data_IF_258968618494
#
_entry.id   IF_258968618494
#
_cell.length_a   1.000
_cell.length_b   1.000
_cell.length_c   1.000
_cell.angle_alpha   90.00
_cell.angle_beta   90.00
_cell.angle_gamma   90.00
#
_symmetry.space_group_name_H-M   'P 1'
#
loop_
_entity.id
_entity.type
_entity.pdbx_description
1 polymer ?
#
# COMPACT_ATOMS: atom_id res chain seq x y z
N UNK A 1 -14.86 -0.58 21.56
CA UNK A 1 -13.50 -1.22 22.09
C UNK A 1 -12.30 0.21 21.85
N UNK A 2 -11.74 0.35 22.49
CA UNK A 2 -10.49 1.62 22.31
C UNK A 2 -9.27 0.91 21.79
N UNK A 3 -8.98 1.29 20.99
CA UNK A 3 -7.43 1.09 20.39
C UNK A 3 -6.65 1.95 20.28
N UNK A 4 -5.70 1.82 20.79
CA UNK A 4 -4.37 2.76 20.75
C UNK A 4 -3.68 2.63 19.03
N UNK A 5 -3.49 4.12 18.70
CA UNK A 5 -2.68 4.19 17.91
C UNK A 5 -1.61 5.17 17.62
N UNK A 6 -0.41 4.45 16.51
CA UNK A 6 0.35 4.76 16.25
C UNK A 6 -0.03 5.42 14.89
N UNK A 7 0.95 6.67 14.34
CA UNK A 7 1.27 7.08 13.24
C UNK A 7 2.52 7.13 12.22
N UNK A 8 2.80 5.95 11.21
CA UNK A 8 4.24 6.35 11.07
C UNK A 8 3.91 6.67 9.56
N UNK A 9 4.53 8.12 9.29
CA UNK A 9 4.94 8.86 8.38
C UNK A 9 6.49 8.42 7.52
N UNK A 10 6.38 7.87 6.49
CA UNK A 10 7.33 7.90 5.74
C UNK A 10 7.59 8.67 4.64
N UNK A 11 8.06 9.41 4.37
CA UNK A 11 9.01 10.56 3.62
C UNK A 11 10.42 10.04 2.75
N UNK A 12 9.56 9.62 1.56
CA UNK A 12 10.55 9.22 0.76
C UNK A 12 11.74 9.95 -0.20
N UNK A 13 12.40 11.52 0.79
CA UNK A 13 13.01 12.15 0.50
C UNK A 13 12.38 13.08 -0.64
N UNK A 14 11.23 13.76 -0.06
CA UNK A 14 11.03 14.75 -0.64
C UNK A 14 11.68 16.09 -0.42
N UNK A 15 11.20 17.01 -1.38
CA UNK A 15 12.30 18.15 -1.53
C UNK A 15 11.41 19.02 -1.16
N UNK A 16 10.23 19.13 -0.90
CA UNK A 16 9.14 20.37 0.07
C UNK A 16 9.04 20.56 1.17
N UNK A 17 8.07 21.07 1.77
CA UNK A 17 7.94 21.07 3.26
C UNK A 17 7.25 20.27 3.83
N UNK A 18 7.26 18.86 3.60
CA UNK A 18 6.74 17.40 3.52
C UNK A 18 7.35 17.26 5.45
N UNK A 19 8.97 16.87 5.06
CA UNK A 19 9.00 16.56 6.49
C UNK A 19 9.24 17.65 7.71
N UNK A 20 9.21 19.06 7.06
CA UNK A 20 9.15 19.79 7.83
C UNK A 20 7.70 19.34 9.23
N UNK A 21 6.62 19.33 8.53
CA UNK A 21 5.04 19.39 8.61
C UNK A 21 5.42 17.42 9.94
N UNK A 22 6.03 16.51 8.99
CA UNK A 22 6.03 15.44 9.97
C UNK A 22 7.17 15.47 10.93
N UNK A 23 7.55 16.71 10.97
CA UNK A 23 8.65 16.74 12.88
C UNK A 23 7.92 17.53 13.38
N UNK A 24 6.59 18.61 12.85
CA UNK A 24 5.61 19.51 13.31
C UNK A 24 4.99 18.36 14.46
N UNK A 25 4.13 17.58 13.12
CA UNK A 25 3.16 16.71 14.22
C UNK A 25 3.80 15.93 14.63
N UNK A 26 5.08 15.32 15.14
CA UNK A 26 5.77 14.24 15.86
C UNK A 26 6.31 15.21 17.68
N UNK A 27 6.41 16.38 16.76
CA UNK A 27 6.37 17.37 18.23
C UNK A 27 5.04 17.61 18.95
N UNK A 28 4.28 17.65 18.25
CA UNK A 28 2.43 18.03 18.66
C UNK A 28 1.97 17.09 19.26
N UNK A 29 1.77 15.37 18.56
CA UNK A 29 1.02 14.44 19.06
C UNK A 29 2.65 13.15 19.04
N UNK A 30 2.71 12.36 20.18
CA UNK A 30 3.56 11.47 20.69
C UNK A 30 3.34 10.68 19.65
N UNK A 31 1.88 9.97 19.03
CA UNK A 31 1.54 8.98 18.39
C UNK A 31 1.78 8.95 17.45
N UNK A 32 2.64 10.08 16.89
CA UNK A 32 3.29 10.47 15.12
C UNK A 32 4.69 10.48 14.99
N UNK A 33 5.02 9.39 14.48
CA UNK A 33 6.63 9.10 14.31
C UNK A 33 6.55 9.55 13.00
N UNK A 34 8.21 9.19 12.32
CA UNK A 34 8.39 9.57 10.87
C UNK A 34 9.73 9.42 10.74
N UNK A 35 9.69 8.67 9.49
CA UNK A 35 11.24 8.13 8.86
C UNK A 35 11.46 9.22 7.06
N UNK A 36 12.58 9.37 7.52
CA UNK A 36 12.72 10.11 6.43
C UNK A 36 13.99 9.78 5.37
N UNK A 37 13.66 9.32 4.35
CA UNK A 37 15.06 8.99 3.42
C UNK A 37 16.13 9.73 2.80
N UNK A 38 17.53 10.21 2.44
CA UNK A 38 18.30 10.84 2.27
C UNK A 38 18.09 11.35 0.80
N UNK A 39 17.10 10.09 -0.04
CA UNK A 39 16.44 10.50 -1.23
C UNK A 39 15.19 9.74 -1.35
N UNK A 40 14.93 10.12 -3.14
CA UNK A 40 14.11 9.25 -3.67
C UNK A 40 14.81 7.39 -3.31
N UNK A 41 13.95 6.50 -2.82
CA UNK A 41 14.20 5.20 -3.07
C UNK A 41 12.56 4.64 -3.51
N UNK A 42 11.75 4.81 -3.76
CA UNK A 42 10.74 4.50 -4.39
C UNK A 42 9.59 4.05 -2.80
N UNK A 43 8.39 4.19 -3.90
CA UNK A 43 6.77 3.08 -2.99
C UNK A 43 7.56 2.04 -2.15
N UNK A 44 8.14 1.25 -3.10
CA UNK A 44 8.14 -0.03 -2.26
C UNK A 44 9.33 -0.51 -0.95
N UNK A 45 10.29 0.95 -1.11
CA UNK A 45 11.10 0.91 -0.08
C UNK A 45 10.91 1.70 1.16
N UNK A 46 9.77 2.93 0.65
CA UNK A 46 8.81 3.41 1.69
C UNK A 46 8.09 2.22 2.63
N UNK A 47 7.11 1.39 1.97
CA UNK A 47 6.13 0.44 2.46
C UNK A 47 7.06 -0.41 3.11
N UNK A 48 8.23 -0.85 3.06
CA UNK A 48 9.05 -1.39 3.83
C UNK A 48 9.84 -1.15 5.36
N UNK A 49 10.39 0.27 4.66
CA UNK A 49 10.61 0.61 6.21
C UNK A 49 9.50 0.76 7.61
N UNK A 50 8.14 1.16 6.56
CA UNK A 50 7.24 1.49 7.35
C UNK A 50 6.94 0.25 8.07
N UNK A 51 7.06 -0.14 7.63
CA UNK A 51 6.46 -1.81 8.14
C UNK A 51 7.16 -2.68 8.65
N UNK A 52 9.00 -2.53 8.60
CA UNK A 52 9.67 -2.49 9.66
C UNK A 52 9.81 -2.10 10.99
N UNK A 53 9.37 -0.91 11.29
CA UNK A 53 9.55 -0.23 12.27
C UNK A 53 7.82 0.21 13.04
N UNK A 54 6.79 -0.77 12.16
CA UNK A 54 5.37 -0.69 12.95
C UNK A 54 5.75 -1.68 14.06
N UNK A 55 4.57 -1.57 14.92
CA UNK A 55 4.95 -2.20 16.65
C UNK A 55 3.44 -2.53 16.58
N UNK A 56 2.51 -2.01 16.30
CA UNK A 56 1.42 -2.40 16.59
C UNK A 56 0.48 -3.81 16.28
N UNK A 57 -0.50 -4.23 16.96
CA UNK A 57 -0.99 -5.85 16.22
C UNK A 57 -1.81 -5.97 15.13
N UNK A 58 -2.03 -4.97 14.48
CA UNK A 58 -2.66 -4.35 13.15
C UNK A 58 -2.19 -3.06 12.80
N UNK A 59 -1.83 -3.70 11.68
CA UNK A 59 -1.23 -2.50 10.65
C UNK A 59 -1.62 -2.08 9.68
N UNK A 60 -2.03 -0.86 9.14
CA UNK A 60 -2.36 0.03 8.33
C UNK A 60 -1.70 0.30 7.27
N UNK A 61 -1.46 0.08 6.02
CA UNK A 61 -0.63 0.68 4.94
C UNK A 61 -1.91 1.88 3.82
N UNK A 62 -1.20 3.15 3.97
CA UNK A 62 -2.14 3.87 3.44
C UNK A 62 -1.52 5.33 2.55
N UNK A 63 -1.70 5.45 1.46
CA UNK A 63 -1.44 6.63 0.90
C UNK A 63 -1.64 8.06 1.81
N UNK A 64 -1.03 9.08 1.27
CA UNK A 64 -1.47 10.12 2.17
C UNK A 64 -2.05 11.54 1.20
N UNK A 65 -2.43 11.23 0.16
CA UNK A 65 -2.98 11.78 -0.84
C UNK A 65 -4.62 11.47 -0.53
N UNK A 66 -5.04 10.85 0.35
CA UNK A 66 -6.84 10.96 0.81
C UNK A 66 -7.18 9.92 -0.26
N UNK A 67 -6.96 9.50 -1.30
CA UNK A 67 -7.55 8.71 -2.23
C UNK A 67 -7.87 7.23 -1.77
N UNK A 68 -7.54 6.70 -0.66
CA UNK A 68 -7.83 5.97 0.27
C UNK A 68 -8.73 6.43 1.17
N UNK A 69 -9.85 6.20 1.44
CA UNK A 69 -10.57 6.74 2.86
C UNK A 69 -10.39 6.11 3.51
N UNK A 70 -9.79 7.11 5.22
CA UNK A 70 -9.58 6.61 5.99
C UNK A 70 -11.43 6.10 7.22
N UNK A 71 -12.14 6.40 6.53
CA UNK A 71 -13.50 6.16 6.93
C UNK A 71 -13.46 4.45 6.52
N UNK A 72 -12.81 3.70 6.09
CA UNK A 72 -13.02 1.98 6.63
C UNK A 72 -12.35 1.43 7.13
N UNK A 73 -11.33 2.01 7.97
CA UNK A 73 -10.67 1.37 9.01
C UNK A 73 -11.43 0.57 9.87
N UNK A 74 -12.26 1.43 10.74
CA UNK A 74 -13.45 0.47 11.87
C UNK A 74 -13.87 -0.54 11.16
N UNK A 75 -14.27 -0.40 9.60
CA UNK A 75 -14.63 -2.07 8.90
C UNK A 75 -13.83 -2.95 9.06
N UNK A 76 -12.92 -2.33 8.52
CA UNK A 76 -11.58 -3.23 8.51
C UNK A 76 -11.18 -3.96 9.60
N UNK A 77 -10.89 -3.53 10.56
CA UNK A 77 -10.89 -4.22 12.10
C UNK A 77 -11.84 -5.00 12.47
N UNK A 78 -13.32 -4.28 12.25
CA UNK A 78 -14.02 -5.29 12.93
C UNK A 78 -13.99 -6.75 11.59
N UNK A 79 -13.48 -6.73 10.59
CA UNK A 79 -13.50 -7.51 9.92
C UNK A 79 -12.27 -8.77 10.64
N UNK A 80 -11.11 -8.39 10.66
CA UNK A 80 -10.17 -8.48 10.93
C UNK A 80 -10.17 -9.34 12.64
N UNK A 81 -11.14 -8.95 13.47
CA UNK A 81 -11.03 -8.73 14.76
C UNK A 81 -12.04 -10.10 14.79
N UNK A 82 -13.41 -10.01 13.82
CA UNK A 82 -14.65 -11.16 13.96
C UNK A 82 -14.33 -12.14 12.84
N UNK A 83 -14.22 -11.70 11.98
CA UNK A 83 -14.01 -13.04 10.81
C UNK A 83 -12.81 -13.62 10.62
N UNK A 84 -12.24 -14.88 10.39
CA UNK A 84 -10.67 -15.21 10.32
C UNK A 84 -10.08 -15.04 9.06
N UNK A 85 -9.87 -13.84 8.98
CA UNK A 85 -8.81 -12.94 8.14
C UNK A 85 -7.71 -12.96 8.67
N UNK A 86 -6.56 -12.68 7.71
CA UNK A 86 -5.45 -12.16 8.24
C UNK A 86 -5.09 -10.85 7.69
N UNK A 87 -5.84 -10.34 6.60
CA UNK A 87 -5.87 -9.55 5.94
C UNK A 87 -6.84 -8.28 5.77
N UNK A 88 -7.36 -7.43 5.52
CA UNK A 88 -8.16 -6.70 4.86
C UNK A 88 -7.92 -5.55 3.55
N UNK A 89 -7.77 -5.96 2.66
CA UNK A 89 -7.34 -5.55 1.52
C UNK A 89 -8.29 -4.46 0.49
N UNK A 90 -7.94 -3.08 -0.02
CA UNK A 90 -9.30 -2.42 -0.88
C UNK A 90 -9.00 -2.57 -2.36
N UNK A 91 -9.97 -2.79 -2.90
CA UNK A 91 -9.63 -2.43 -4.34
C UNK A 91 -10.94 -1.76 -5.27
N UNK A 92 -10.84 -0.89 -5.88
CA UNK A 92 -11.54 0.22 -6.82
C UNK A 92 -12.24 -0.95 -7.67
N UNK A 93 -13.50 -0.40 -7.99
CA UNK A 93 -14.61 -0.86 -8.60
C UNK A 93 -14.80 0.19 -10.17
N UNK A 94 -14.39 0.56 -10.13
CA UNK A 94 -14.50 2.17 -11.28
C UNK A 94 -13.40 2.68 -11.78
N UNK A 95 -13.21 2.61 -12.91
CA UNK A 95 -11.73 3.40 -13.46
C UNK A 95 -12.19 4.42 -13.98
N UNK A 96 -13.21 5.39 -13.46
CA UNK A 96 -13.87 6.64 -13.83
C UNK A 96 -12.55 7.38 -13.66
N UNK A 97 -12.37 8.55 -15.03
CA UNK A 97 -11.21 9.25 -14.89
C UNK A 97 -10.15 9.08 -14.93
N UNK A 98 -9.67 7.55 -15.31
CA UNK A 98 -8.51 7.21 -16.23
C UNK A 98 -8.89 7.07 -17.59
N UNK A 99 -7.09 7.46 -18.31
CA UNK A 99 -7.55 7.54 -19.50
C UNK A 99 -7.56 6.11 -20.16
N UNK A 100 -8.84 5.98 -21.24
CA UNK A 100 -8.67 4.71 -21.50
C UNK A 100 -7.44 3.43 -22.22
N UNK A 101 -6.70 3.90 -22.63
CA UNK A 101 -5.35 3.51 -22.88
C UNK A 101 -4.72 2.64 -21.99
N UNK A 102 -4.56 3.61 -20.45
CA UNK A 102 -3.61 3.54 -19.11
C UNK A 102 -4.47 2.08 -18.79
N UNK A 103 -5.92 2.38 -18.69
CA UNK A 103 -6.78 1.26 -18.43
C UNK A 103 -6.75 0.04 -19.04
N UNK A 104 -6.97 -0.06 -20.39
CA UNK A 104 -6.32 -1.10 -21.22
C UNK A 104 -4.92 -2.20 -20.97
N UNK A 105 -3.57 -1.47 -20.87
CA UNK A 105 -2.67 -1.70 -20.54
C UNK A 105 -2.23 -1.97 -19.14
N UNK A 106 -2.89 -1.75 -18.48
CA UNK A 106 -3.32 -2.12 -16.47
C UNK A 106 -4.01 -3.23 -16.60
N UNK A 107 -4.89 -3.85 -17.28
CA UNK A 107 -5.95 -5.21 -17.55
C UNK A 107 -4.91 -6.12 -18.18
N UNK A 108 -4.51 -5.62 -19.39
CA UNK A 108 -3.17 -6.47 -19.76
C UNK A 108 -2.15 -7.02 -18.96
N UNK A 109 -1.53 -5.95 -18.30
CA UNK A 109 -0.72 -6.43 -17.79
C UNK A 109 -1.20 -7.90 -16.25
N UNK A 110 -2.22 -7.06 -15.40
CA UNK A 110 -2.50 -8.50 -14.76
C UNK A 110 -3.18 -9.51 -15.08
N UNK A 111 -3.31 -9.43 -16.55
CA UNK A 111 -3.90 -10.99 -17.46
C UNK A 111 -2.57 -11.65 -17.83
N UNK A 112 -1.55 -10.68 -18.21
CA UNK A 112 -0.08 -11.20 -18.35
C UNK A 112 0.33 -12.22 -17.04
N UNK A 113 0.37 -11.53 -15.88
CA UNK A 113 1.06 -11.64 -14.60
C UNK A 113 0.41 -13.22 -13.90
N UNK A 114 -0.90 -12.98 -14.01
CA UNK A 114 -1.60 -13.82 -13.50
C UNK A 114 -1.53 -15.32 -14.79
N UNK A 115 -1.06 -15.33 -15.46
CA UNK A 115 -0.78 -15.97 -16.10
C UNK A 115 0.71 -16.93 -16.31
N UNK A 116 1.13 -16.39 -16.24
CA UNK A 116 2.84 -16.38 -15.80
C UNK A 116 3.61 -16.60 -14.32
N UNK A 117 2.29 -16.30 -13.59
CA UNK A 117 3.05 -16.14 -11.97
C UNK A 117 2.10 -17.00 -11.30
N UNK A 118 2.44 -17.75 -10.53
CA UNK A 118 1.61 -19.24 -9.50
C UNK A 118 0.94 -18.48 -8.67
N UNK A 119 0.49 -16.87 -8.59
CA UNK A 119 -0.31 -16.03 -7.50
C UNK A 119 -0.52 -15.27 -8.15
N UNK A 120 -2.18 -15.39 -7.79
CA UNK A 120 -3.70 -14.37 -8.08
C UNK A 120 -3.24 -12.73 -7.84
N UNK A 121 -3.11 -12.01 -8.52
CA UNK A 121 -2.82 -10.27 -8.43
C UNK A 121 -4.32 -9.53 -8.61
N UNK A 122 -5.29 -9.52 -7.60
CA UNK A 122 -6.95 -8.55 -8.02
C UNK A 122 -6.21 -7.44 -8.63
N UNK A 123 -7.49 -7.00 -9.79
CA UNK A 123 -7.20 -6.63 -10.76
C UNK A 123 -7.69 -5.47 -9.75
N UNK A 124 -7.22 -4.14 -9.51
CA UNK A 124 -8.09 -2.79 -9.43
C UNK A 124 -7.64 -2.67 -7.47
N UNK A 125 -6.86 -3.75 -7.20
CA UNK A 125 -6.05 -3.80 -5.75
C UNK A 125 -5.48 -2.59 -5.81
N UNK A 126 -5.52 -2.24 -4.52
CA UNK A 126 -4.95 -0.61 -3.81
C UNK A 126 -3.81 -1.28 -2.90
N UNK A 127 -3.33 -0.62 -2.44
CA UNK A 127 -1.58 -0.88 -1.45
C UNK A 127 -2.44 -0.30 0.18
N UNK A 128 -3.78 0.05 -0.07
CA UNK A 128 -4.39 0.46 1.16
C UNK A 128 -5.21 -0.89 2.08
N UNK A 129 -4.57 -1.50 2.57
CA UNK A 129 -4.82 -2.94 3.61
C UNK A 129 -4.47 -2.56 5.06
N UNK A 130 -4.84 -3.36 5.95
CA UNK A 130 -4.84 -3.55 7.47
C UNK A 130 -4.57 -5.05 7.47
N UNK A 131 -3.52 -5.18 8.15
CA UNK A 131 -2.75 -6.34 8.14
C UNK A 131 -2.69 -7.03 9.88
N UNK A 132 -2.77 -7.79 9.71
CA UNK A 132 -2.37 -8.75 11.22
C UNK A 132 -1.12 -8.82 11.45
N UNK A 133 0.11 -8.50 12.51
CA UNK A 133 1.17 -8.46 12.98
C UNK A 133 1.74 -9.93 12.07
N UNK A 134 1.52 -11.11 12.25
CA UNK A 134 2.07 -12.07 11.67
C UNK A 134 2.05 -12.40 10.28
N UNK A 135 0.90 -11.48 9.33
CA UNK A 135 0.98 -11.56 8.14
C UNK A 135 2.51 -10.19 7.74
N UNK A 136 2.37 -9.45 8.64
CA UNK A 136 3.58 -8.31 8.85
C UNK A 136 5.02 -9.02 8.61
N UNK A 137 4.87 -9.74 9.69
CA UNK A 137 5.97 -10.29 10.08
C UNK A 137 6.60 -11.41 8.89
N UNK A 138 5.48 -11.96 8.20
CA UNK A 138 5.46 -13.05 7.19
C UNK A 138 6.32 -12.43 6.18
N UNK A 139 5.73 -11.06 5.20
CA UNK A 139 6.15 -10.24 4.73
C UNK A 139 7.83 -9.61 4.79
N UNK A 140 7.99 -9.44 5.53
CA UNK A 140 9.62 -9.12 6.58
C UNK A 140 10.57 -10.17 6.29
N UNK A 141 10.05 -11.27 6.54
CA UNK A 141 10.96 -12.79 6.51
C UNK A 141 11.37 -12.86 5.36
N UNK A 142 10.68 -12.04 3.63
CA UNK A 142 11.05 -11.87 2.70
C UNK A 142 11.84 -10.71 1.94
N UNK A 143 13.12 -11.65 1.54
CA UNK A 143 14.46 -10.02 1.46
C UNK A 143 14.70 -9.78 0.29
N UNK A 144 13.57 -10.07 -0.57
CA UNK A 144 13.77 -9.49 -2.11
C UNK A 144 14.13 -8.09 -2.22
N UNK A 145 14.95 -7.25 -3.01
CA UNK A 145 15.80 -6.30 -3.32
C UNK A 145 14.81 -5.51 -4.16
N UNK A 146 14.30 -5.99 -5.07
CA UNK A 146 13.41 -5.75 -5.76
C UNK A 146 12.02 -6.06 -5.74
N UNK A 147 11.18 -5.31 -4.70
CA UNK A 147 10.10 -5.94 -4.26
C UNK A 147 8.70 -4.85 -4.80
N UNK A 148 7.94 -6.25 -4.90
CA UNK A 148 6.33 -5.51 -5.88
C UNK A 148 5.79 -6.20 -4.50
N UNK A 149 5.23 -5.39 -3.77
CA UNK A 149 4.09 -5.27 -3.20
C UNK A 149 3.19 -6.44 -3.12
N UNK A 150 2.35 -5.49 -4.21
CA UNK A 150 1.13 -6.28 -4.20
C UNK A 150 1.11 -7.88 -4.83
N UNK A 151 2.37 -8.33 -5.74
CA UNK A 151 3.00 -10.01 -5.39
C UNK A 151 2.95 -10.36 -4.06
N UNK A 152 3.69 -9.67 -3.32
CA UNK A 152 3.99 -10.13 -2.33
C UNK A 152 3.11 -10.83 -1.50
N UNK A 153 2.56 -9.51 -1.08
CA UNK A 153 0.72 -9.69 -0.85
C UNK A 153 0.33 -11.12 -0.95
N UNK A 154 -0.05 -11.13 -1.89
CA UNK A 154 -0.36 -12.85 -2.58
C UNK A 154 0.22 -13.88 -2.05
N UNK A 155 1.85 -14.04 -2.24
CA UNK A 155 2.94 -14.74 -2.19
C UNK A 155 2.61 -15.18 -0.57
N UNK A 156 2.76 -14.63 0.19
CA UNK A 156 2.30 -15.03 1.61
C UNK A 156 1.40 -15.93 1.94
N UNK A 157 0.61 -16.13 0.97
CA UNK A 157 -0.70 -17.26 0.81
C UNK A 157 -1.69 -17.14 2.44
N UNK A 158 -1.70 -15.87 3.04
CA UNK A 158 -2.64 -15.45 4.14
C UNK A 158 -4.29 -15.10 3.16
N UNK A 159 -4.97 -15.63 4.62
CA UNK A 159 -6.57 -15.32 3.72
C UNK A 159 -7.02 -13.54 3.96
N UNK A 160 -7.25 -13.37 2.62
CA UNK A 160 -7.73 -11.97 2.77
C UNK A 160 -9.10 -11.77 2.08
N UNK A 161 -9.37 -10.43 2.85
CA UNK A 161 -10.94 -9.69 2.84
C UNK A 161 -11.00 -8.92 1.81
N UNK A 162 -11.89 -8.72 0.92
CA UNK A 162 -11.94 -7.69 -0.27
C UNK A 162 -12.67 -6.64 0.06
N UNK A 163 -12.48 -5.28 0.48
CA UNK A 163 -13.50 -4.33 0.69
C UNK A 163 -13.25 -3.44 -1.06
N UNK A 164 -14.55 -3.10 -1.56
CA UNK A 164 -14.76 -2.42 -2.76
C UNK A 164 -14.74 -1.05 -2.34
N UNK A 165 -14.70 -0.45 -3.21
CA UNK A 165 -14.97 1.32 -2.93
C UNK A 165 -15.07 1.89 -4.13
N UNK A 166 -15.62 3.30 -4.44
CA UNK A 166 -15.46 4.18 -5.97
C UNK A 166 -14.32 4.94 -5.58
N UNK A 167 -13.50 5.30 -6.56
CA UNK A 167 -12.27 6.03 -6.68
C UNK A 167 -13.00 7.55 -6.12
N UNK A 168 -11.95 8.00 -5.30
CA UNK A 168 -12.26 9.27 -4.91
C UNK A 168 -11.05 10.13 -5.41
N UNK A 169 -11.17 11.22 -6.30
CA UNK A 169 -10.33 12.39 -6.61
C UNK A 169 -9.21 12.68 -5.73
N UNK A 170 -8.06 12.20 -6.03
CA UNK A 170 -6.83 13.27 -5.42
C UNK A 170 -7.15 14.93 -5.11
N UNK A 171 -7.09 14.83 -3.73
CA UNK A 171 -7.28 16.13 -3.12
C UNK A 171 -5.92 16.56 -2.97
N UNK A 172 -4.66 16.50 -3.44
CA UNK A 172 -3.84 17.48 -3.18
C UNK A 172 -2.61 16.30 -4.28
N UNK A 173 -1.76 17.13 -4.84
CA UNK A 173 -0.28 16.67 -5.73
C UNK A 173 -0.73 15.54 -7.19
N UNK A 174 0.28 15.84 -8.21
CA UNK A 174 0.07 15.22 -9.24
C UNK A 174 0.92 13.95 -9.22
N UNK A 175 0.18 13.08 -10.49
CA UNK A 175 0.71 11.99 -10.42
C UNK A 175 1.69 12.00 -11.59
N UNK A 176 2.76 11.62 -10.40
CA UNK A 176 4.60 10.90 -10.88
C UNK A 176 4.76 9.89 -11.78
N UNK A 177 4.06 9.13 -11.78
CA UNK A 177 4.01 7.71 -12.70
C UNK A 177 3.82 8.15 -14.25
N UNK A 178 5.01 8.13 -14.89
CA UNK A 178 5.03 8.35 -16.61
C UNK A 178 4.76 7.01 -16.91
N UNK A 179 4.52 6.47 -18.48
CA UNK A 179 4.45 5.59 -18.81
C UNK A 179 5.30 4.65 -18.54
N UNK A 180 6.72 5.35 -19.16
CA UNK A 180 8.26 3.93 -18.77
C UNK A 180 8.19 3.76 -17.39
N UNK A 181 7.79 4.43 -16.42
CA UNK A 181 8.28 4.22 -15.12
C UNK A 181 6.93 3.27 -14.71
N UNK A 182 5.59 2.65 -15.51
CA UNK A 182 4.75 1.69 -15.18
C UNK A 182 5.21 0.56 -15.89
N UNK A 183 5.97 0.88 -17.48
CA UNK A 183 6.42 -0.41 -17.76
C UNK A 183 7.40 -1.15 -16.84
N UNK A 184 8.51 -0.33 -16.58
CA UNK A 184 9.27 -0.42 -15.99
C UNK A 184 9.01 -0.96 -14.66
N UNK A 185 8.27 -0.56 -13.70
CA UNK A 185 8.06 -1.54 -12.61
C UNK A 185 6.62 -2.26 -12.88
N UNK A 186 6.20 -2.77 -13.85
CA UNK A 186 5.55 -4.46 -14.66
C UNK A 186 6.67 -5.28 -14.85
N UNK A 187 7.45 -4.85 -15.26
CA UNK A 187 8.97 -6.10 -15.84
C UNK A 187 9.16 -5.94 -14.10
N UNK A 188 9.44 -5.46 -13.15
CA UNK A 188 10.15 -6.07 -11.82
C UNK A 188 9.13 -6.40 -11.13
N UNK A 189 7.77 -6.41 -11.43
CA UNK A 189 6.86 -7.56 -11.18
C UNK A 189 6.92 -8.80 -11.52
N UNK A 190 7.37 -9.01 -13.33
CA UNK A 190 7.02 -10.12 -13.67
C UNK A 190 8.86 -10.65 -13.54
N UNK A 191 9.62 -10.43 -13.25
CA UNK A 191 10.75 -10.65 -12.73
C UNK A 191 10.73 -11.30 -11.08
N UNK A 192 10.33 -10.87 -10.15
CA UNK A 192 10.25 -11.18 -8.71
C UNK A 192 9.08 -11.96 -8.77
N UNK A 193 7.98 -12.84 -9.58
CA UNK A 193 7.45 -14.18 -9.38
C UNK A 193 7.60 -15.08 -10.82
#
# INVERSE_FOLDING_TARGET
NHYNFEFLFVDDGSSDHTLDICRDLNLKDSRCNYISFSRNFGKEAAIYAGLEKSTGDYVAIMDADLQDPPALLPEMIKILVTENYDSVATRRVSRKGEPPVRSLFAHLFYKLINKISDIEIMDGARDYRLMSRKFVDSLLSLREYNRFSKGLFAWVGFKTKWIEFENVERVAGETKWSFWKLLFYSFDGITAF
#
